data_IF_731813554730
#
_entry.id   IF_731813554730
#
_cell.length_a   1.000
_cell.length_b   1.000
_cell.length_c   1.000
_cell.angle_alpha   90.00
_cell.angle_beta   90.00
_cell.angle_gamma   90.00
#
_symmetry.space_group_name_H-M   'P 1'
#
loop_
_entity.id
_entity.type
_entity.pdbx_description
1 polymer ?
#
# COMPACT_ATOMS: atom_id res chain seq x y z
N UNK A 1 -12.10 28.18 -11.31
CA UNK A 1 -12.15 26.32 -11.20
C UNK A 1 -10.37 26.48 -12.07
N UNK A 2 -9.40 26.12 -11.85
CA UNK A 2 -8.41 25.41 -12.40
C UNK A 2 -8.63 24.15 -13.06
N UNK A 3 -8.17 24.03 -14.48
CA UNK A 3 -8.14 22.70 -14.64
C UNK A 3 -7.58 21.74 -13.52
N UNK A 4 -8.28 20.61 -13.37
CA UNK A 4 -7.69 19.69 -12.88
C UNK A 4 -6.71 18.91 -13.26
N UNK A 5 -5.27 19.48 -13.83
CA UNK A 5 -4.55 18.99 -14.00
C UNK A 5 -3.18 19.64 -14.08
N UNK A 6 -3.60 21.18 -13.61
CA UNK A 6 -2.41 22.03 -13.11
C UNK A 6 -1.53 21.44 -11.80
N UNK A 7 -2.89 21.70 -10.87
CA UNK A 7 -2.42 20.95 -9.42
C UNK A 7 -1.69 20.00 -8.99
N UNK A 8 -2.07 19.42 -10.04
CA UNK A 8 -1.53 17.25 -10.17
C UNK A 8 0.44 17.69 -10.95
N UNK A 9 0.36 18.33 -12.06
CA UNK A 9 1.62 18.46 -12.61
C UNK A 9 2.87 19.21 -11.50
N UNK A 10 1.79 19.98 -10.63
CA UNK A 10 3.14 20.83 -9.43
C UNK A 10 2.89 20.46 -8.67
N UNK A 11 2.14 18.93 -8.35
CA UNK A 11 2.65 18.10 -7.29
C UNK A 11 3.61 17.31 -7.51
N UNK A 12 3.75 16.61 -8.63
CA UNK A 12 4.84 15.92 -9.26
C UNK A 12 6.37 16.81 -9.27
N UNK A 13 6.19 17.87 -9.80
CA UNK A 13 7.29 18.54 -9.74
C UNK A 13 7.90 19.12 -8.80
N UNK A 14 7.11 19.34 -7.38
CA UNK A 14 7.70 19.88 -5.99
C UNK A 14 8.06 18.18 -5.92
N UNK A 15 8.06 16.95 -5.68
CA UNK A 15 8.54 15.96 -5.26
C UNK A 15 9.68 15.81 -6.22
N UNK A 16 9.51 15.60 -7.35
CA UNK A 16 10.96 15.82 -8.09
C UNK A 16 12.06 16.66 -7.88
N UNK A 17 11.28 17.63 -7.46
CA UNK A 17 12.56 18.83 -6.79
C UNK A 17 13.19 18.30 -6.24
N UNK A 18 12.62 17.65 -4.68
CA UNK A 18 13.12 17.05 -3.65
C UNK A 18 14.09 15.62 -3.97
N UNK A 19 13.62 15.03 -5.04
CA UNK A 19 13.77 13.54 -5.40
C UNK A 19 13.45 13.34 -6.78
N UNK A 20 14.61 13.98 -7.34
CA UNK A 20 15.35 13.89 -8.54
C UNK A 20 14.96 13.03 -9.54
N UNK A 21 15.12 11.08 -8.90
CA UNK A 21 15.19 10.30 -9.17
C UNK A 21 13.84 9.44 -9.00
N UNK A 22 13.02 10.12 -8.55
CA UNK A 22 11.15 10.25 -8.31
C UNK A 22 10.54 9.38 -9.40
N UNK A 23 10.27 8.61 -9.69
CA UNK A 23 9.50 7.61 -10.44
C UNK A 23 8.08 7.20 -9.95
N UNK A 24 6.86 8.17 -10.50
CA UNK A 24 5.78 8.07 -10.00
C UNK A 24 5.24 6.30 -10.17
N UNK A 25 5.48 5.88 -11.56
CA UNK A 25 4.74 4.65 -11.40
C UNK A 25 5.57 3.27 -10.43
N UNK A 26 6.62 3.49 -10.39
CA UNK A 26 7.30 2.68 -9.51
C UNK A 26 6.98 2.65 -7.88
N UNK A 27 6.84 4.29 -7.36
CA UNK A 27 6.13 4.50 -6.54
C UNK A 27 4.73 4.29 -5.99
N UNK A 28 3.87 4.39 -6.85
CA UNK A 28 2.48 3.89 -6.86
C UNK A 28 2.65 2.19 -6.41
N UNK A 29 3.06 1.55 -7.36
CA UNK A 29 3.45 0.20 -7.38
C UNK A 29 3.81 -0.54 -5.70
N UNK A 30 4.87 0.51 -5.30
CA UNK A 30 4.98 0.08 -4.07
C UNK A 30 4.35 0.85 -2.76
N UNK A 31 3.24 1.34 -3.02
CA UNK A 31 1.93 2.00 -2.24
C UNK A 31 0.78 1.06 -2.28
N UNK A 32 0.77 0.37 -3.49
CA UNK A 32 -0.12 -1.09 -3.85
C UNK A 32 0.69 -2.10 -2.89
N UNK A 33 1.47 -2.44 -3.49
CA UNK A 33 2.57 -3.86 -2.77
C UNK A 33 2.56 -3.35 -1.55
N UNK A 34 2.47 -2.20 -0.50
CA UNK A 34 2.41 -2.19 1.18
C UNK A 34 1.41 -2.35 1.72
N UNK A 35 0.03 -1.69 1.16
CA UNK A 35 -1.24 -1.90 1.64
C UNK A 35 -1.66 -3.25 1.26
N UNK A 36 -1.62 -4.39 0.13
CA UNK A 36 -1.64 -5.43 0.36
C UNK A 36 -0.94 -6.24 1.33
N UNK A 37 0.36 -6.11 1.38
CA UNK A 37 0.62 -6.92 2.61
C UNK A 37 0.43 -6.41 3.82
N UNK A 38 0.41 -4.73 3.98
CA UNK A 38 -0.42 -4.51 5.69
C UNK A 38 -1.61 -5.76 5.63
N UNK A 39 -2.29 -5.36 4.80
CA UNK A 39 -4.05 -5.91 4.91
C UNK A 39 -3.73 -7.50 5.43
N UNK A 40 -3.06 -8.31 4.00
CA UNK A 40 -2.95 -9.77 4.37
C UNK A 40 -2.03 -10.21 5.79
N UNK A 41 -1.12 -9.28 6.04
CA UNK A 41 -0.54 -9.86 7.24
C UNK A 41 -1.42 -9.27 8.89
N UNK A 42 -2.53 -8.44 8.56
CA UNK A 42 -2.87 -7.95 9.75
C UNK A 42 -4.24 -9.28 9.90
N UNK A 43 -4.94 -9.73 8.51
CA UNK A 43 -5.60 -10.55 8.72
C UNK A 43 -5.15 -12.17 9.09
N UNK A 44 -3.41 -12.74 8.73
CA UNK A 44 -3.17 -13.80 9.16
C UNK A 44 -2.48 -13.81 10.48
N UNK A 45 -2.72 -12.16 11.63
CA UNK A 45 -1.83 -12.02 12.46
C UNK A 45 -0.58 -11.87 12.33
N UNK A 46 -0.12 -11.45 11.62
CA UNK A 46 1.67 -11.46 11.18
C UNK A 46 2.17 -10.40 11.28
N UNK A 47 2.41 -9.76 12.99
CA UNK A 47 2.55 -8.60 12.73
C UNK A 47 3.73 -8.08 12.33
N UNK A 48 5.05 -8.56 12.74
CA UNK A 48 6.34 -8.05 12.84
C UNK A 48 6.80 -7.69 11.81
N UNK A 49 6.89 -8.53 10.40
CA UNK A 49 6.96 -7.68 8.79
C UNK A 49 6.57 -6.13 8.55
N UNK A 50 5.44 -5.71 9.10
CA UNK A 50 5.13 -4.87 8.97
C UNK A 50 5.34 -3.62 9.56
N UNK A 51 6.20 -3.62 10.41
CA UNK A 51 7.16 -2.23 11.06
C UNK A 51 8.21 -2.15 10.20
N UNK A 52 8.49 -2.60 9.17
CA UNK A 52 9.77 -2.64 7.75
C UNK A 52 8.84 -1.31 6.68
N UNK A 53 7.67 -1.05 6.32
CA UNK A 53 7.35 -0.82 5.56
C UNK A 53 5.61 0.57 6.30
N UNK A 54 5.68 0.05 7.64
CA UNK A 54 4.44 1.20 8.33
C UNK A 54 5.47 2.01 9.40
N UNK A 55 4.44 2.82 10.20
CA UNK A 55 4.56 3.00 11.57
C UNK A 55 4.14 1.89 12.83
N UNK A 56 4.81 1.95 13.91
CA UNK A 56 4.24 1.19 14.74
C UNK A 56 3.13 1.44 15.36
N UNK A 57 3.00 3.10 15.52
CA UNK A 57 1.41 3.58 15.73
C UNK A 57 0.41 3.20 14.70
N UNK A 58 0.78 3.41 13.51
CA UNK A 58 -0.14 2.94 12.56
C UNK A 58 -0.95 1.55 12.97
N UNK A 59 0.28 0.98 12.96
CA UNK A 59 -0.38 -0.83 13.01
C UNK A 59 -1.00 -0.80 14.43
N UNK A 60 -0.95 -0.28 15.28
CA UNK A 60 -1.58 -0.33 16.62
C UNK A 60 -2.81 0.25 16.59
N UNK A 61 -3.52 1.58 15.47
CA UNK A 61 -4.68 1.89 15.37
C UNK A 61 -4.98 0.99 14.20
N UNK A 62 -4.81 0.51 13.11
CA UNK A 62 -5.34 -0.42 12.58
C UNK A 62 -6.07 -1.80 12.91
N UNK A 63 -5.43 -2.14 14.02
CA UNK A 63 -5.62 -3.42 14.69
C UNK A 63 -6.80 -2.82 16.20
N UNK A 64 -6.46 -1.61 16.72
CA UNK A 64 -7.50 -1.97 17.31
C UNK A 64 -9.02 -1.36 16.56
N UNK A 65 -8.44 -0.82 14.94
CA UNK A 65 -10.02 -0.78 14.25
C UNK A 65 -9.92 -1.66 13.03
N UNK A 66 -9.91 -2.57 13.54
CA UNK A 66 -9.72 -3.85 12.19
C UNK A 66 -11.23 -3.60 11.32
N UNK A 67 -12.88 -3.25 12.19
CA UNK A 67 -13.74 -3.04 11.33
C UNK A 67 -13.69 -1.64 10.47
N UNK A 68 -12.91 -0.67 10.83
CA UNK A 68 -13.02 0.83 9.77
C UNK A 68 -12.27 0.04 8.51
N UNK A 69 -11.61 -0.74 8.69
CA UNK A 69 -10.81 -1.19 7.53
C UNK A 69 -11.11 -2.71 6.64
N UNK A 70 -12.22 -2.90 7.53
CA UNK A 70 -13.01 -3.92 6.55
C UNK A 70 -11.73 -5.46 7.00
N UNK A 71 -10.78 -5.31 7.66
CA UNK A 71 -10.06 -6.37 8.36
C UNK A 71 -10.98 -7.39 8.89
N UNK A 72 -12.01 -8.20 8.16
CA UNK A 72 -12.37 -9.46 9.11
C UNK A 72 -12.54 -10.56 8.25
N UNK A 73 -12.67 -11.62 9.09
CA UNK A 73 -12.82 -13.04 8.54
C UNK A 73 -13.34 -13.41 7.25
N UNK A 74 -14.20 -12.73 6.85
CA UNK A 74 -15.08 -12.86 5.71
C UNK A 74 -14.85 -12.28 4.32
N UNK A 75 -13.52 -11.14 4.70
CA UNK A 75 -13.65 -10.80 3.21
C UNK A 75 -12.69 -11.90 2.34
N UNK A 76 -13.39 -12.41 1.18
CA UNK A 76 -12.66 -13.32 0.24
C UNK A 76 -11.45 -12.60 -0.56
N UNK A 77 -11.51 -11.52 -1.25
CA UNK A 77 -11.12 -10.74 -1.95
C UNK A 77 -10.97 -9.25 -1.53
N UNK A 78 -9.42 -9.05 -1.35
CA UNK A 78 -9.41 -7.49 -1.19
C UNK A 78 -8.23 -6.94 -2.52
N UNK A 79 -9.17 -5.90 -4.05
CA UNK A 79 -8.32 -5.45 -4.72
C UNK A 79 -7.96 -3.88 -4.75
N UNK A 80 -7.24 -3.67 -4.75
CA UNK A 80 -6.65 -2.08 -5.23
C UNK A 80 -7.03 -2.47 -6.90
N UNK A 81 -8.07 -1.21 -7.08
CA UNK A 81 -8.19 -1.11 -8.59
C UNK A 81 -7.89 0.51 -9.09
N UNK A 82 -7.66 0.95 -8.43
CA UNK A 82 -6.78 2.60 -8.37
C UNK A 82 -6.09 2.63 -7.25
N UNK A 83 -4.98 4.01 -8.04
CA UNK A 83 -4.14 4.36 -7.05
C UNK A 83 -3.45 5.72 -7.82
N UNK A 84 -3.40 7.11 -6.93
CA UNK A 84 -2.94 7.95 -7.73
C UNK A 84 -2.78 9.07 -6.42
N UNK A 85 -1.38 9.74 -6.88
CA UNK A 85 -1.08 10.86 -6.17
C UNK A 85 -1.81 11.92 -5.76
N UNK A 86 -2.71 12.13 -4.24
CA UNK A 86 -3.08 13.12 -4.13
C UNK A 86 -2.47 14.76 -3.87
N UNK A 87 -1.65 14.59 -2.93
CA UNK A 87 -1.00 15.29 -2.24
C UNK A 87 0.35 15.37 -1.68
N UNK A 88 1.49 16.81 -1.85
CA UNK A 88 2.49 16.47 -1.50
C UNK A 88 2.74 17.57 -0.10
N UNK A 89 3.23 17.50 0.85
CA UNK A 89 3.65 18.60 2.17
C UNK A 89 4.59 17.91 2.51
N UNK A 90 5.39 19.47 2.54
CA UNK A 90 6.58 19.75 3.08
C UNK A 90 6.68 20.69 4.18
N UNK A 91 6.78 20.02 5.54
CA UNK A 91 6.40 20.47 6.69
C UNK A 91 7.78 20.02 7.54
N UNK A 92 8.56 21.48 8.13
CA UNK A 92 9.80 21.27 9.74
C UNK A 92 10.79 20.40 9.10
N UNK A 93 10.76 19.98 7.96
CA UNK A 93 11.88 19.14 7.37
C UNK A 93 11.20 18.05 6.87
N UNK A 94 10.15 17.56 7.27
CA UNK A 94 9.35 16.28 7.30
C UNK A 94 8.14 16.39 5.92
N UNK A 95 9.09 15.31 4.62
CA UNK A 95 8.45 15.09 3.65
C UNK A 95 7.15 14.18 3.81
N UNK A 96 5.91 14.51 3.25
CA UNK A 96 4.85 13.49 3.20
C UNK A 96 4.40 13.46 1.63
N UNK A 97 3.80 12.07 1.22
CA UNK A 97 2.79 12.01 0.23
C UNK A 97 1.79 11.51 0.34
N UNK A 98 0.18 12.08 0.19
CA UNK A 98 -0.94 11.18 -0.26
C UNK A 98 -1.26 10.74 -1.44
N UNK A 99 -1.78 9.58 -1.40
CA UNK A 99 -1.56 8.43 -2.18
C UNK A 99 -3.57 8.29 -1.93
N UNK A 100 -4.66 8.31 -2.97
CA UNK A 100 -6.23 8.08 -3.07
C UNK A 100 -5.68 6.44 -3.44
N UNK A 101 -6.31 5.51 -3.12
CA UNK A 101 -6.65 4.51 -3.28
C UNK A 101 -8.03 4.17 -3.87
N UNK A 102 -8.36 3.52 -4.74
CA UNK A 102 -9.44 2.45 -4.97
C UNK A 102 -9.96 1.32 -4.77
N UNK A 103 -10.85 0.34 -3.63
CA UNK A 103 -10.36 -0.51 -3.31
C UNK A 103 -11.25 -1.20 -2.92
N UNK A 104 -11.73 -2.14 -3.43
CA UNK A 104 -12.83 -3.15 -3.50
C UNK A 104 -12.66 -4.49 -3.07
N UNK A 105 -13.53 -4.98 -2.42
CA UNK A 105 -13.76 -5.90 -1.10
C UNK A 105 -15.50 -6.49 -1.62
N UNK A 106 -14.62 -7.69 -1.23
CA UNK A 106 -16.01 -9.02 -2.16
C UNK A 106 -15.96 -10.12 -0.80
N UNK A 107 -17.27 -9.99 0.27
CA UNK A 107 -17.43 -11.61 0.67
C UNK A 107 -18.28 -12.53 -0.11
N UNK A 108 -17.90 -13.44 -0.37
CA UNK A 108 -18.37 -15.05 -0.43
C UNK A 108 -18.94 -16.14 0.55
N UNK A 109 -20.54 -15.34 0.67
CA UNK A 109 -21.24 -15.83 1.86
C UNK A 109 -21.18 -17.10 2.85
N UNK A 110 -20.81 -17.85 1.51
CA UNK A 110 -20.37 -19.59 1.30
C UNK A 110 -18.99 -20.24 2.12
N UNK A 111 -18.34 -18.71 2.69
CA UNK A 111 -17.34 -18.85 3.67
C UNK A 111 -17.66 -18.79 4.84
N UNK A 112 -18.58 -18.38 5.19
CA UNK A 112 -19.15 -17.39 6.35
C UNK A 112 -19.69 -18.39 7.51
N UNK A 113 -18.97 -18.69 9.15
CA UNK A 113 -19.47 -19.64 9.72
C UNK A 113 -20.79 -19.43 9.91
N UNK A 114 -21.64 -18.25 10.23
CA UNK A 114 -22.65 -18.07 10.06
C UNK A 114 -23.91 -17.52 9.43
N UNK A 115 -23.60 -19.04 8.02
CA UNK A 115 -24.36 -18.26 6.77
C UNK A 115 -25.81 -18.56 7.03
N UNK A 116 -26.25 -18.17 7.02
CA UNK A 116 -27.67 -18.14 6.80
C UNK A 116 -28.50 -17.89 5.13
N UNK A 117 -29.11 -18.93 4.49
CA UNK A 117 -29.41 -19.30 3.22
C UNK A 117 -30.03 -17.96 2.37
N UNK A 118 -31.07 -17.14 3.33
CA UNK A 118 -31.60 -15.84 3.25
C UNK A 118 -30.73 -14.41 2.29
N UNK A 119 -29.03 -14.52 2.67
CA UNK A 119 -28.10 -13.82 2.55
C UNK A 119 -27.62 -13.84 1.56
N UNK A 120 -27.09 -13.01 0.46
CA UNK A 120 -26.79 -12.95 -0.80
C UNK A 120 -24.95 -12.31 -0.40
N UNK A 121 -24.07 -13.01 -1.68
CA UNK A 121 -22.99 -11.96 -1.57
C UNK A 121 -22.53 -10.66 -1.25
N UNK A 122 -21.61 -10.02 -0.43
CA UNK A 122 -21.60 -8.94 -0.29
C UNK A 122 -20.26 -8.19 -1.29
N UNK A 123 -20.45 -6.95 -1.35
CA UNK A 123 -19.26 -6.10 -1.74
C UNK A 123 -19.35 -4.55 -1.18
N UNK A 124 -18.11 -4.15 -1.44
CA UNK A 124 -18.02 -2.75 -0.86
C UNK A 124 -16.93 -2.23 -2.01
N UNK A 125 -17.16 -0.91 -2.17
CA UNK A 125 -16.26 -0.35 -2.95
C UNK A 125 -15.74 1.06 -1.84
N UNK A 126 -14.29 1.09 -0.87
CA UNK A 126 -14.16 2.28 -0.22
C UNK A 126 -12.83 3.05 -1.04
N UNK A 127 -12.30 4.34 -0.92
CA UNK A 127 -11.66 5.13 -0.93
C UNK A 127 -10.72 5.32 0.00
N UNK A 128 -9.15 5.29 0.12
CA UNK A 128 -8.35 4.86 0.77
C UNK A 128 -7.74 5.80 0.99
N UNK A 129 -7.32 6.96 1.65
CA UNK A 129 -6.30 8.40 1.70
C UNK A 129 -4.90 7.43 2.52
N UNK A 130 -4.00 7.27 1.93
CA UNK A 130 -2.77 6.71 2.64
C UNK A 130 -1.81 7.90 2.24
N UNK A 131 -1.48 7.75 3.88
CA UNK A 131 -0.64 9.04 4.25
C UNK A 131 0.84 7.71 4.25
N UNK A 132 2.03 8.78 3.17
CA UNK A 132 3.13 7.96 3.24
C UNK A 132 4.22 9.25 4.16
N UNK A 133 5.09 9.12 4.73
CA UNK A 133 6.41 9.74 5.51
C UNK A 133 7.19 9.67 5.57
N UNK A 134 8.25 10.03 4.77
CA UNK A 134 9.54 9.90 3.67
C UNK A 134 10.46 9.89 5.61
N UNK A 135 10.70 8.49 5.49
CA UNK A 135 11.72 8.14 6.57
C UNK A 135 13.98 8.41 5.73
N UNK A 136 14.83 8.83 6.85
CA UNK A 136 15.64 8.74 6.39
C UNK A 136 15.92 7.52 6.39
N UNK A 137 16.99 6.66 6.01
CA UNK A 137 17.06 5.07 5.66
C UNK A 137 17.90 4.72 6.53
N UNK A 138 17.09 3.83 7.40
CA UNK A 138 17.63 2.77 8.64
C UNK A 138 17.68 1.71 8.00
N UNK A 139 18.69 1.29 8.01
CA UNK A 139 19.72 -0.23 7.09
C UNK A 139 18.78 -1.68 8.10
N UNK A 140 17.45 -2.26 7.27
CA UNK A 140 17.30 -3.64 7.38
C UNK A 140 15.83 -4.20 6.98
N UNK A 141 15.86 -5.21 6.38
CA UNK A 141 15.40 -5.97 5.48
C UNK A 141 14.46 -7.05 5.84
N UNK A 142 12.78 -6.90 5.39
CA UNK A 142 12.11 -8.29 4.99
C UNK A 142 11.07 -7.99 4.02
N UNK A 143 11.14 -7.68 2.78
CA UNK A 143 9.95 -7.99 1.74
C UNK A 143 9.79 -8.62 1.15
N UNK A 144 8.98 -9.19 0.82
CA UNK A 144 8.60 -10.43 -0.03
C UNK A 144 7.73 -10.12 -1.04
N UNK A 145 8.37 -10.01 -2.11
CA UNK A 145 7.71 -9.48 -3.25
C UNK A 145 7.58 -10.83 -4.45
N UNK A 146 6.61 -10.49 -5.55
CA UNK A 146 6.06 -11.65 -6.28
C UNK A 146 6.47 -11.02 -7.55
N UNK A 147 6.77 -12.36 -8.78
CA UNK A 147 7.35 -12.13 -10.23
C UNK A 147 5.84 -11.19 -10.88
N UNK A 148 5.98 -10.31 -11.64
CA UNK A 148 4.71 -9.97 -12.71
C UNK A 148 4.95 -11.44 -13.74
N UNK A 149 5.71 -11.95 -14.03
CA UNK A 149 6.09 -12.93 -15.37
C UNK A 149 5.49 -13.76 -15.10
N UNK A 150 5.80 -14.42 -14.03
CA UNK A 150 5.17 -15.87 -13.36
C UNK A 150 4.46 -16.40 -12.04
N UNK A 151 4.35 -15.04 -10.83
CA UNK A 151 3.61 -15.42 -9.86
C UNK A 151 4.52 -16.11 -8.47
N UNK A 152 5.77 -15.83 -9.21
CA UNK A 152 6.67 -16.40 -7.99
C UNK A 152 7.29 -15.55 -7.24
N UNK A 153 8.17 -16.19 -6.22
CA UNK A 153 8.55 -15.19 -5.31
C UNK A 153 9.91 -15.18 -5.59
N UNK A 154 9.97 -13.31 -5.47
CA UNK A 154 11.32 -12.86 -5.71
C UNK A 154 11.88 -11.88 -4.66
N UNK A 155 13.41 -12.67 -4.51
CA UNK A 155 13.89 -12.40 -3.72
C UNK A 155 14.83 -10.97 -3.18
N UNK A 156 14.65 -9.63 -2.64
CA UNK A 156 15.42 -8.86 -2.81
C UNK A 156 16.83 -9.06 -2.19
N UNK A 157 17.76 -8.61 -3.22
CA UNK A 157 19.40 -8.17 -3.09
C UNK A 157 19.82 -6.82 -3.13
N UNK A 158 20.36 -6.29 -2.39
CA UNK A 158 20.38 -4.20 -2.51
C UNK A 158 19.24 -3.97 -2.88
N UNK A 159 18.87 -3.79 -4.42
CA UNK A 159 17.86 -2.63 -4.98
C UNK A 159 17.41 -4.05 -6.38
N UNK A 160 17.58 -4.88 -6.09
CA UNK A 160 17.49 -5.45 -7.45
C UNK A 160 16.66 -7.15 -6.46
N UNK A 161 15.13 -7.30 -7.12
CA UNK A 161 14.27 -7.91 -7.51
C UNK A 161 14.87 -9.03 -7.81
N UNK A 162 15.10 -10.06 -7.62
CA UNK A 162 15.25 -11.24 -8.91
C UNK A 162 13.93 -12.59 -8.79
N UNK A 163 13.42 -12.81 -9.56
CA UNK A 163 12.69 -13.82 -9.37
C UNK A 163 13.03 -15.02 -9.22
N UNK A 164 12.67 -16.00 -8.27
CA UNK A 164 13.15 -17.09 -7.80
C UNK A 164 13.20 -18.66 -8.95
N UNK A 165 12.21 -17.82 -9.81
CA UNK A 165 11.55 -19.14 -10.93
C UNK A 165 12.34 -18.91 -12.21
N UNK A 166 12.05 -17.37 -12.99
CA UNK A 166 12.08 -16.71 -14.02
C UNK A 166 13.03 -16.04 -14.28
N UNK A 167 13.96 -15.75 -12.76
CA UNK A 167 15.24 -15.09 -12.99
C UNK A 167 14.71 -13.64 -13.62
N UNK A 168 13.89 -13.01 -13.76
CA UNK A 168 13.50 -11.85 -14.02
C UNK A 168 13.92 -11.10 -13.11
N UNK A 169 14.47 -9.84 -13.43
CA UNK A 169 15.47 -8.33 -12.58
C UNK A 169 14.30 -7.42 -12.57
N UNK A 170 14.04 -6.73 -11.53
CA UNK A 170 13.10 -5.57 -11.41
C UNK A 170 14.26 -4.50 -10.31
N UNK A 171 14.83 -3.02 -11.06
CA UNK A 171 15.42 -3.09 -10.11
C UNK A 171 14.42 -2.22 -8.76
N UNK A 172 14.33 -2.09 -7.71
CA UNK A 172 13.37 -1.40 -6.30
C UNK A 172 14.34 -0.62 -6.24
N UNK A 173 13.57 0.78 -6.25
CA UNK A 173 14.67 1.86 -6.18
C UNK A 173 14.54 2.04 -4.42
N UNK A 174 15.44 2.04 -3.78
CA UNK A 174 15.77 2.50 -2.44
C UNK A 174 15.47 3.39 -1.57
N UNK A 175 15.23 4.41 -2.74
CA UNK A 175 13.88 5.80 -2.61
C UNK A 175 13.16 5.74 -2.21
N UNK A 176 12.52 4.59 -2.80
CA UNK A 176 10.76 4.13 -2.61
C UNK A 176 10.50 3.46 -0.84
N UNK A 177 11.48 2.75 -0.91
CA UNK A 177 11.44 2.00 0.79
C UNK A 177 11.71 2.96 1.60
N UNK A 178 12.18 4.11 1.55
CA UNK A 178 12.35 5.75 2.74
C UNK A 178 10.86 5.99 3.00
N UNK A 179 10.03 5.60 2.34
CA UNK A 179 8.54 5.93 2.54
C UNK A 179 8.01 4.90 3.62
N UNK A 180 7.54 4.97 4.78
CA UNK A 180 6.70 4.64 5.57
C UNK A 180 5.21 4.90 5.38
N UNK A 181 4.18 3.69 5.46
CA UNK A 181 2.57 4.40 5.57
C UNK A 181 2.72 4.57 7.76
N UNK A 182 2.23 5.99 7.60
CA UNK A 182 1.79 6.12 9.04
C UNK A 182 0.49 6.96 9.20
N UNK A 183 -0.62 6.29 7.93
CA UNK A 183 -1.78 7.02 8.48
C UNK A 183 -2.66 6.40 7.32
N UNK A 184 -3.75 5.47 7.38
CA UNK A 184 -5.20 5.88 6.69
C UNK A 184 -6.09 6.10 6.71
N UNK A 185 -6.70 7.05 5.91
CA UNK A 185 -8.15 7.77 6.16
C UNK A 185 -9.52 7.02 4.92
N UNK A 186 -10.35 6.16 5.85
CA UNK A 186 -11.34 5.44 5.12
C UNK A 186 -12.46 6.41 4.79
N UNK A 187 -13.02 6.61 3.57
CA UNK A 187 -14.17 6.98 2.96
C UNK A 187 -14.88 5.91 2.30
N UNK A 188 -16.30 5.71 2.85
CA UNK A 188 -17.09 5.34 2.41
C UNK A 188 -18.24 5.87 1.87
#
# INVERSE_FOLDING_TARGET
MKPYNEDYLDILEKIKQQNFQFDMDDFLEYVKFSINRIYNNIYHNKIEPLYEISSKQFISTMLSNKSTYRISRNIDNFQIQFAKIHDYIEKDNEEFIKVYLSIFFYDKIINNYDYNEDNGDSFWNDIWIVTLKKELPKTSSNNIFVCDNCGANMTLNDLILTCNYCNNKKMFSKYNAQWKIVDIVVQK
#
